data_IF_626613591827
#
_entry.id   IF_626613591827
#
_cell.length_a   1.000
_cell.length_b   1.000
_cell.length_c   1.000
_cell.angle_alpha   90.00
_cell.angle_beta   90.00
_cell.angle_gamma   90.00
#
_symmetry.space_group_name_H-M   'P 1'
#
loop_
_entity.id
_entity.type
_entity.pdbx_description
1 polymer ?
#
# COMPACT_ATOMS: atom_id res chain seq x y z
N UNK A 1 -29.64 -13.53 -26.33
CA UNK A 1 -28.93 -11.83 -25.83
C UNK A 1 -27.57 -12.05 -26.25
N UNK A 2 -27.34 -11.53 -27.29
CA UNK A 2 -25.96 -12.04 -28.43
C UNK A 2 -25.00 -10.63 -28.63
N UNK A 3 -24.41 -10.71 -29.16
CA UNK A 3 -23.52 -9.91 -29.73
C UNK A 3 -23.82 -8.56 -30.79
N UNK A 4 -23.84 -7.71 -30.80
CA UNK A 4 -24.34 -6.99 -32.20
C UNK A 4 -23.65 -7.04 -33.91
N UNK A 5 -23.76 -7.87 -34.50
CA UNK A 5 -23.05 -8.34 -35.40
C UNK A 5 -22.45 -7.51 -36.30
N UNK A 6 -22.84 -6.05 -36.18
CA UNK A 6 -22.68 -4.78 -36.53
C UNK A 6 -21.87 -3.87 -36.27
N UNK A 7 -21.26 -4.36 -35.72
CA UNK A 7 -20.18 -3.39 -34.72
C UNK A 7 -19.13 -3.70 -34.99
N UNK A 8 -18.21 -2.50 -35.91
CA UNK A 8 -17.06 -2.62 -36.14
C UNK A 8 -16.16 -2.29 -35.07
N UNK A 9 -15.67 -3.21 -34.79
CA UNK A 9 -14.56 -3.01 -33.61
C UNK A 9 -13.29 -2.32 -33.74
N UNK A 10 -12.38 -1.40 -33.08
CA UNK A 10 -11.29 -0.65 -33.28
C UNK A 10 -10.16 -1.06 -33.78
N UNK A 11 -9.18 -1.02 -34.20
CA UNK A 11 -7.76 -1.64 -34.50
C UNK A 11 -7.57 -2.74 -33.08
N UNK A 12 -7.23 -3.81 -33.80
CA UNK A 12 -6.96 -4.89 -32.58
C UNK A 12 -5.31 -4.37 -31.49
N UNK A 13 -5.62 -3.73 -30.34
CA UNK A 13 -4.19 -3.58 -29.54
C UNK A 13 -3.31 -4.24 -29.94
N UNK A 14 -2.47 -4.00 -30.55
CA UNK A 14 -1.10 -4.95 -31.15
C UNK A 14 0.08 -4.72 -30.58
N UNK A 15 -0.42 -4.80 -29.05
CA UNK A 15 0.37 -4.91 -27.87
C UNK A 15 1.55 -3.94 -27.78
N UNK A 16 1.74 -2.79 -28.64
CA UNK A 16 2.51 -1.67 -29.03
C UNK A 16 2.04 -0.58 -27.83
N UNK A 17 1.04 -1.13 -26.83
CA UNK A 17 1.18 -0.21 -25.56
C UNK A 17 2.07 -1.40 -24.65
N UNK A 18 3.24 -0.32 -24.30
CA UNK A 18 4.22 -1.18 -23.46
C UNK A 18 3.21 -0.74 -22.17
N UNK A 19 3.13 -2.23 -21.35
CA UNK A 19 2.54 -2.55 -20.40
C UNK A 19 4.13 -1.24 -19.47
N UNK A 20 3.83 -1.02 -18.50
CA UNK A 20 4.68 -0.74 -17.09
C UNK A 20 5.10 -2.08 -16.93
N UNK A 21 6.27 -2.25 -16.60
CA UNK A 21 7.28 -3.60 -16.16
C UNK A 21 7.17 -3.58 -15.12
N UNK A 22 5.72 -4.48 -15.13
CA UNK A 22 5.51 -4.86 -13.85
C UNK A 22 6.24 -5.93 -13.02
N UNK A 23 7.33 -5.14 -11.49
CA UNK A 23 8.22 -5.80 -10.99
C UNK A 23 9.73 -6.04 -11.66
N UNK A 24 10.12 -4.87 -12.02
CA UNK A 24 11.49 -5.06 -12.30
C UNK A 24 12.54 -6.14 -10.94
N UNK A 25 13.68 -6.34 -11.59
CA UNK A 25 14.75 -7.58 -10.44
C UNK A 25 14.81 -6.50 -9.26
N UNK A 26 14.04 -7.09 -8.16
CA UNK A 26 14.75 -6.74 -6.86
C UNK A 26 13.57 -5.52 -6.38
N UNK A 27 12.71 -5.35 -7.16
CA UNK A 27 11.28 -4.31 -6.56
C UNK A 27 10.44 -4.98 -5.60
N UNK A 28 10.55 -4.76 -4.34
CA UNK A 28 10.11 -4.92 -3.29
C UNK A 28 8.79 -5.91 -3.31
N UNK A 29 8.79 -6.75 -2.78
CA UNK A 29 7.29 -8.13 -2.81
C UNK A 29 6.30 -7.43 -2.30
N UNK A 30 5.17 -7.66 -3.07
CA UNK A 30 3.64 -7.29 -2.68
C UNK A 30 3.65 -7.58 -1.00
N UNK A 31 3.53 -6.86 0.14
CA UNK A 31 3.38 -6.75 1.49
C UNK A 31 1.70 -6.69 1.84
N UNK A 32 1.50 -7.61 2.72
CA UNK A 32 0.38 -7.64 3.21
C UNK A 32 0.20 -7.37 4.60
N UNK A 33 -0.73 -6.75 5.07
CA UNK A 33 -1.20 -6.14 6.35
C UNK A 33 -1.57 -7.03 7.37
N UNK A 34 -2.32 -7.31 6.27
CA UNK A 34 -3.75 -8.39 7.70
C UNK A 34 -2.65 -9.84 8.14
N UNK A 35 -3.53 -10.05 9.28
CA UNK A 35 -2.58 -11.80 9.96
C UNK A 35 -2.38 -12.51 8.73
N UNK A 36 -3.80 -12.95 7.76
CA UNK A 36 -3.34 -14.05 7.55
C UNK A 36 -2.21 -14.44 6.40
N UNK A 37 -1.53 -13.38 5.92
CA UNK A 37 -0.66 -13.22 4.81
C UNK A 37 0.49 -12.39 4.96
N UNK A 38 0.83 -11.62 5.93
CA UNK A 38 1.71 -10.50 6.50
C UNK A 38 2.93 -11.66 6.74
N UNK A 39 3.76 -11.39 5.89
CA UNK A 39 5.46 -12.47 6.28
C UNK A 39 6.11 -11.31 6.87
N UNK A 40 6.39 -9.51 6.49
CA UNK A 40 7.58 -9.10 6.33
C UNK A 40 7.31 -7.79 7.56
N UNK A 41 6.10 -7.94 8.27
CA UNK A 41 6.24 -6.93 9.52
C UNK A 41 7.30 -7.23 10.69
N UNK A 42 8.02 -6.22 10.27
CA UNK A 42 9.14 -5.95 11.72
C UNK A 42 9.03 -4.97 12.73
N UNK A 43 9.27 -4.56 13.29
CA UNK A 43 8.64 -4.01 14.42
C UNK A 43 7.99 -4.20 15.84
N UNK A 44 7.78 -3.09 17.03
CA UNK A 44 6.78 -3.79 18.10
C UNK A 44 5.39 -3.76 17.86
N UNK A 45 4.93 -5.03 18.50
CA UNK A 45 3.80 -5.64 18.60
C UNK A 45 3.27 -6.67 17.85
N UNK A 46 2.43 -7.17 18.08
CA UNK A 46 2.15 -8.38 16.60
C UNK A 46 1.14 -8.70 16.47
N UNK A 47 0.24 -9.03 14.95
CA UNK A 47 -0.94 -9.50 14.40
C UNK A 47 -1.71 -10.02 15.05
N UNK A 48 -2.22 -10.02 16.11
CA UNK A 48 -2.94 -10.78 17.13
C UNK A 48 -4.57 -10.41 16.86
N UNK A 49 -5.03 -12.08 16.09
CA UNK A 49 -6.30 -11.67 15.53
C UNK A 49 -7.61 -11.07 16.50
N UNK A 50 -8.49 -10.23 15.76
CA UNK A 50 -9.14 -9.74 16.12
C UNK A 50 -9.29 -8.82 17.37
N UNK A 51 -8.03 -8.03 17.91
CA UNK A 51 -7.49 -7.62 18.97
C UNK A 51 -7.08 -5.96 18.60
N UNK A 52 -7.57 -4.83 18.75
CA UNK A 52 -6.98 -3.71 18.98
C UNK A 52 -5.58 -3.75 19.41
N UNK A 53 -4.29 -3.33 18.64
CA UNK A 53 -2.99 -3.68 19.72
C UNK A 53 -1.86 -2.32 18.92
N UNK A 54 -1.19 -1.94 20.26
CA UNK A 54 -0.51 -0.81 20.03
C UNK A 54 0.91 -1.27 19.38
N UNK A 55 1.41 -0.43 18.52
CA UNK A 55 2.73 -1.29 17.84
C UNK A 55 3.40 -0.01 17.80
N UNK A 56 4.20 0.08 17.41
CA UNK A 56 5.50 0.83 17.55
C UNK A 56 6.36 0.57 16.45
N UNK A 57 6.63 1.64 15.80
CA UNK A 57 7.67 2.06 14.55
C UNK A 57 9.17 1.42 14.89
N UNK A 58 9.63 1.05 13.64
CA UNK A 58 11.22 0.79 13.68
C UNK A 58 11.58 1.74 13.17
N UNK A 59 12.61 2.42 13.82
CA UNK A 59 13.51 3.66 13.79
C UNK A 59 14.44 3.75 12.44
N UNK A 60 14.79 2.33 12.06
CA UNK A 60 15.11 1.46 10.93
C UNK A 60 14.47 0.75 10.46
N UNK A 61 14.22 0.69 9.38
CA UNK A 61 13.47 -0.53 9.11
C UNK A 61 13.95 -1.07 7.98
N UNK A 62 13.82 -2.53 7.95
CA UNK A 62 14.99 -3.19 7.21
C UNK A 62 14.34 -2.79 5.87
N UNK A 63 15.25 -3.55 4.98
CA UNK A 63 14.57 -3.84 3.29
C UNK A 63 13.69 -4.75 3.10
N UNK A 64 12.84 -4.42 2.69
CA UNK A 64 11.06 -4.61 2.40
C UNK A 64 10.51 -5.70 3.41
N UNK A 65 10.43 -4.81 4.42
CA UNK A 65 9.53 -5.17 5.58
C UNK A 65 9.24 -3.64 5.70
N UNK A 66 8.34 -3.45 6.30
CA UNK A 66 7.25 -2.89 7.16
C UNK A 66 6.70 -2.94 8.68
N UNK A 67 6.81 -1.73 9.64
CA UNK A 67 6.14 -1.87 10.75
C UNK A 67 4.94 -1.05 10.97
N UNK A 68 4.15 -1.10 11.80
CA UNK A 68 3.14 -0.52 12.04
C UNK A 68 3.28 0.49 13.80
N UNK A 69 2.84 1.94 14.01
CA UNK A 69 2.82 2.32 14.86
C UNK A 69 1.57 3.12 15.51
N UNK A 70 1.37 3.73 16.51
CA UNK A 70 0.08 3.44 17.18
C UNK A 70 -0.62 2.38 16.87
N UNK A 71 -2.17 2.81 17.20
CA UNK A 71 -2.60 1.63 17.82
C UNK A 71 -3.97 1.12 16.31
N UNK A 72 -4.19 -0.27 15.91
CA UNK A 72 -4.51 -0.58 15.06
C UNK A 72 -5.56 -1.69 15.40
N UNK A 73 -6.71 -1.91 14.49
CA UNK A 73 -7.48 -2.91 15.16
C UNK A 73 -7.17 -4.44 14.08
N UNK A 74 -6.85 -4.72 14.17
CA UNK A 74 -6.33 -6.42 13.84
C UNK A 74 -7.09 -6.81 13.26
N UNK A 75 -7.48 -7.74 11.78
CA UNK A 75 -8.33 -8.34 10.89
C UNK A 75 -7.63 -9.35 10.12
N UNK A 76 -7.89 -9.97 9.39
CA UNK A 76 -8.06 -11.18 8.34
C UNK A 76 -7.27 -10.64 7.31
N UNK A 77 -7.64 -9.86 6.50
CA UNK A 77 -6.83 -9.30 5.25
C UNK A 77 -6.38 -8.12 5.94
N UNK A 78 -6.79 -7.46 6.37
CA UNK A 78 -6.20 -5.77 6.77
C UNK A 78 -5.98 -5.59 8.09
N UNK A 79 -5.70 -4.16 8.43
CA UNK A 79 -5.36 -3.64 10.32
C UNK A 79 -6.15 -2.35 9.48
N UNK A 80 -7.19 -2.04 10.68
CA UNK A 80 -8.06 -0.92 10.71
C UNK A 80 -7.17 0.31 11.58
N UNK A 81 -6.77 1.38 11.15
CA UNK A 81 -6.45 2.60 11.83
C UNK A 81 -7.38 3.22 12.61
N UNK A 82 -7.24 3.00 14.13
CA UNK A 82 -7.48 3.40 15.45
C UNK A 82 -7.08 4.87 16.13
N UNK A 83 -5.63 4.93 16.30
CA UNK A 83 -5.26 5.97 17.31
C UNK A 83 -3.78 6.29 16.77
N UNK A 84 -3.04 7.41 16.24
CA UNK A 84 -1.98 7.66 16.22
C UNK A 84 -1.78 7.01 15.15
N UNK A 85 -2.15 5.82 14.14
CA UNK A 85 -2.05 5.10 13.50
C UNK A 85 -1.06 5.35 12.42
N UNK A 86 0.07 4.93 11.78
CA UNK A 86 1.28 5.01 11.32
C UNK A 86 1.74 3.78 10.26
N UNK A 87 2.25 3.81 9.75
CA UNK A 87 2.88 2.37 8.89
C UNK A 87 4.19 3.27 8.43
N UNK A 88 5.39 2.60 8.32
CA UNK A 88 6.80 2.86 8.21
C UNK A 88 7.06 1.64 7.08
N UNK A 89 7.40 1.98 5.92
CA UNK A 89 7.71 0.55 4.85
C UNK A 89 9.05 1.19 4.32
N UNK A 90 10.41 -0.02 3.92
CA UNK A 90 11.36 0.49 3.10
C UNK A 90 10.93 -0.29 2.17
N UNK A 91 10.84 0.44 0.63
CA UNK A 91 10.78 0.04 -0.38
C UNK A 91 11.62 0.20 -1.67
N UNK A 92 12.18 -0.38 -2.68
CA UNK A 92 12.39 -0.30 -3.93
C UNK A 92 12.01 -0.62 -5.21
N UNK A 93 11.43 0.43 -5.47
CA UNK A 93 10.31 1.18 -6.49
C UNK A 93 10.16 1.75 -7.34
N UNK A 94 9.80 2.10 -8.26
CA UNK A 94 9.32 3.28 -8.81
C UNK A 94 8.34 4.18 -8.40
N UNK A 95 7.31 3.25 -8.34
CA UNK A 95 5.75 3.20 -8.47
C UNK A 95 5.18 2.84 -6.81
N UNK A 96 4.89 2.99 -5.98
CA UNK A 96 4.00 2.47 -4.61
C UNK A 96 2.79 2.76 -5.04
N UNK A 97 1.25 1.64 -4.59
CA UNK A 97 0.33 1.59 -4.55
C UNK A 97 -0.40 0.86 -3.39
N UNK A 98 -1.08 1.91 -2.62
CA UNK A 98 -1.86 0.96 -1.12
C UNK A 98 -3.09 0.82 -1.21
N UNK A 99 -3.51 -0.53 -1.05
CA UNK A 99 -4.92 -0.75 -0.84
C UNK A 99 -5.81 -0.36 0.16
N UNK A 100 -6.82 0.48 0.38
CA UNK A 100 -7.27 1.52 1.06
C UNK A 100 -8.82 1.11 0.70
N UNK A 101 -9.76 0.96 2.18
CA UNK A 101 -11.29 1.61 2.55
C UNK A 101 -11.22 2.57 3.87
N UNK A 102 -12.98 2.55 3.69
CA UNK A 102 -13.19 3.88 4.56
C UNK A 102 -12.99 5.40 4.57
N UNK A 103 -12.95 6.05 5.07
CA UNK A 103 -13.39 7.39 4.64
C UNK A 103 -12.48 8.27 5.88
N UNK A 104 -11.68 9.29 4.79
CA UNK A 104 -10.62 9.72 5.37
C UNK A 104 -9.43 10.23 4.69
N UNK A 105 -8.30 10.21 5.42
CA UNK A 105 -6.46 10.31 4.29
C UNK A 105 -5.78 10.01 5.34
N UNK A 106 -4.55 9.95 4.05
CA UNK A 106 -3.63 9.19 4.25
C UNK A 106 -2.44 10.61 4.21
N UNK A 107 -1.71 10.98 5.44
CA UNK A 107 -0.10 12.24 4.65
C UNK A 107 0.96 10.83 4.50
N UNK A 108 1.57 10.91 3.55
CA UNK A 108 2.44 9.95 2.93
C UNK A 108 3.84 11.17 3.06
N UNK A 109 5.00 10.59 3.50
CA UNK A 109 6.15 11.48 3.99
C UNK A 109 7.03 10.24 3.70
N UNK A 110 7.98 10.86 2.55
CA UNK A 110 8.97 10.14 2.03
C UNK A 110 10.49 11.04 2.38
N UNK A 111 11.47 11.17 3.17
CA UNK A 111 12.61 11.97 3.05
C UNK A 111 13.15 12.27 2.02
N UNK A 112 13.48 13.54 1.75
CA UNK A 112 13.55 14.45 0.74
C UNK A 112 12.86 14.88 -0.42
N UNK A 113 11.21 14.21 -0.11
CA UNK A 113 10.64 14.34 -0.91
C UNK A 113 9.45 15.34 -0.67
N UNK A 114 8.52 16.31 -1.13
CA UNK A 114 7.64 17.14 -0.47
C UNK A 114 6.09 15.55 -0.25
N UNK A 115 5.86 15.73 1.31
CA UNK A 115 4.91 15.33 2.00
C UNK A 115 3.35 15.32 1.06
N UNK A 116 2.90 14.23 0.94
CA UNK A 116 1.96 14.13 0.01
C UNK A 116 0.28 13.76 0.73
N UNK A 117 -0.80 14.18 0.84
CA UNK A 117 -2.01 13.48 1.31
C UNK A 117 -2.77 13.27 0.62
N UNK A 118 -3.54 12.08 0.70
CA UNK A 118 -4.41 10.98 -0.84
C UNK A 118 -5.94 10.96 0.37
N UNK A 119 -6.59 11.74 -0.29
CA UNK A 119 -8.22 11.43 0.29
C UNK A 119 -8.70 9.72 -0.08
N UNK A 120 -8.95 9.15 1.20
CA UNK A 120 -9.63 7.91 1.10
C UNK A 120 -11.06 7.62 1.09
N UNK A 121 -11.98 7.44 0.56
CA UNK A 121 -13.30 6.74 0.05
C UNK A 121 -13.87 5.46 0.14
N UNK A 122 -14.65 5.16 0.89
CA UNK A 122 -15.74 3.89 -0.20
C UNK A 122 -14.63 2.67 0.33
N UNK A 123 -15.19 1.97 -1.13
CA UNK A 123 -14.80 0.32 -0.85
C UNK A 123 -13.07 0.26 -0.75
N UNK A 124 -12.63 -1.02 -0.81
CA UNK A 124 -11.22 -1.13 -1.02
C UNK A 124 -10.23 -0.70 -2.47
N UNK A 125 -9.63 0.09 -2.38
CA UNK A 125 -9.22 0.61 -3.67
C UNK A 125 -7.90 0.63 -3.60
N UNK A 126 -6.90 0.75 -5.24
CA UNK A 126 -5.23 1.22 -4.87
C UNK A 126 -5.75 2.58 -4.78
N UNK A 127 -4.46 3.49 -4.26
CA UNK A 127 -3.88 4.51 -4.08
C UNK A 127 -2.63 4.41 -4.23
N UNK A 128 -2.71 5.64 -4.81
CA UNK A 128 -0.57 5.32 -5.46
C UNK A 128 -0.43 6.66 -4.66
N UNK A 129 0.81 6.11 -3.77
CA UNK A 129 1.28 7.00 -2.73
C UNK A 129 2.46 7.68 -3.31
N UNK A 130 3.54 6.77 -4.28
CA UNK A 130 4.60 7.59 -5.15
C UNK A 130 4.37 7.17 -6.23
N UNK A 131 5.29 8.35 -6.39
CA UNK A 131 5.37 8.28 -8.21
C UNK A 131 6.58 8.84 -8.71
N UNK A 132 7.85 7.82 -8.87
CA UNK A 132 9.12 8.02 -8.99
C UNK A 132 9.79 8.50 -10.27
N UNK A 133 11.08 8.89 -10.60
CA UNK A 133 11.41 8.95 -12.30
C UNK A 133 12.36 7.42 -12.47
N UNK A 134 12.37 6.90 -11.35
CA UNK A 134 13.32 5.33 -11.04
C UNK A 134 13.24 4.45 -10.25
N UNK A 135 13.47 3.27 -10.58
CA UNK A 135 12.98 2.22 -9.19
C UNK A 135 14.35 2.68 -8.52
N UNK A 136 14.32 2.95 -7.15
CA UNK A 136 14.98 3.16 -6.03
C UNK A 136 14.76 2.95 -4.51
N UNK A 137 15.64 2.81 -3.66
CA UNK A 137 15.16 2.55 -2.98
C UNK A 137 15.02 3.82 -1.49
N UNK A 138 13.66 3.57 -1.28
CA UNK A 138 13.07 4.89 -0.31
C UNK A 138 12.07 4.02 1.37
N UNK A 139 12.31 4.75 2.39
CA UNK A 139 11.95 5.07 3.24
C UNK A 139 10.52 5.42 3.40
N UNK A 140 9.11 4.89 3.48
CA UNK A 140 7.84 5.89 3.37
C UNK A 140 7.49 5.67 4.66
N UNK A 141 6.91 6.77 5.27
CA UNK A 141 5.54 6.84 6.51
C UNK A 141 4.37 7.27 5.95
N UNK A 142 3.14 6.32 6.09
CA UNK A 142 2.24 6.96 6.13
C UNK A 142 1.50 7.03 7.70
N UNK A 143 0.56 8.07 7.61
CA UNK A 143 -0.04 8.47 8.63
C UNK A 143 -1.25 8.40 8.26
N UNK A 144 -1.89 7.88 9.15
CA UNK A 144 -3.37 7.32 9.43
C UNK A 144 -4.30 8.28 9.83
N UNK A 145 -5.66 8.75 9.37
CA UNK A 145 -6.78 9.03 9.82
C UNK A 145 -7.51 8.22 10.50
N UNK A 146 -8.50 8.12 11.45
CA UNK A 146 -9.14 6.78 12.36
C UNK A 146 -9.97 6.42 11.63
N UNK A 147 -10.37 4.91 11.25
CA UNK A 147 -11.32 4.49 10.75
C UNK A 147 -10.80 3.83 9.11
N UNK A 148 -9.89 4.15 8.58
CA UNK A 148 -9.23 3.29 7.57
C UNK A 148 -8.95 2.27 7.79
N UNK A 149 -8.79 1.49 6.94
CA UNK A 149 -8.95 -0.14 6.24
C UNK A 149 -7.46 -0.25 5.77
N UNK A 150 -6.23 -0.48 6.00
CA UNK A 150 -5.33 -0.74 5.42
C UNK A 150 -5.14 -2.33 4.87
N UNK A 151 -4.43 -2.64 3.87
CA UNK A 151 -5.04 -4.41 3.33
C UNK A 151 -2.83 -4.64 2.40
N UNK A 152 -3.09 -4.11 1.49
CA UNK A 152 -1.67 -3.96 1.02
C UNK A 152 -0.57 -3.30 0.32
N UNK A 153 0.48 -3.07 0.33
CA UNK A 153 1.40 -2.49 -0.68
C UNK A 153 1.64 -2.85 -1.98
N UNK A 154 1.69 -2.86 -2.86
CA UNK A 154 2.13 -3.02 -4.36
C UNK A 154 2.86 -2.09 -5.32
N UNK A 155 3.73 -1.90 -5.97
CA UNK A 155 4.76 -2.07 -6.53
C UNK A 155 4.80 -2.17 -8.02
N UNK A 156 5.25 -0.91 -8.52
CA UNK A 156 5.86 -1.21 -9.88
C UNK A 156 7.02 0.20 -10.74
#
# INVERSE_FOLDING_TARGET
KEANPAVQLPARVDGTVQADTIGAKGTTPETYLGYSRSTNLQGAGKLTPNKTVAFGLNSAQPDDTFSLGGSWQVGTQSVTSTKTSQSRLNFNAAKVFHVLSGEGTVKVSIPGLPDKTVKVSGTPNAYQLADLPSQQRHTMTVTYTPGLSAFTYSFG
#
